data_IF_726191760956
#
_entry.id   IF_726191760956
#
_cell.length_a   1.000
_cell.length_b   1.000
_cell.length_c   1.000
_cell.angle_alpha   90.00
_cell.angle_beta   90.00
_cell.angle_gamma   90.00
#
_symmetry.space_group_name_H-M   'P 1'
#
loop_
_entity.id
_entity.type
_entity.pdbx_description
1 polymer ?
#
# COMPACT_ATOMS: atom_id res chain seq x y z
N UNK A 1 -5.79 8.23 -3.45
CA UNK A 1 -4.92 7.30 -3.73
C UNK A 1 -5.13 6.31 -5.48
N UNK A 2 -4.92 6.05 -6.04
CA UNK A 2 -5.27 5.93 -8.11
C UNK A 2 -5.37 4.02 -7.56
N UNK A 3 -6.61 3.96 -8.67
CA UNK A 3 -6.81 2.23 -8.35
C UNK A 3 -6.17 1.92 -10.00
N UNK A 4 -5.42 1.20 -10.42
CA UNK A 4 -4.90 0.57 -11.51
C UNK A 4 -5.58 -0.74 -11.68
N UNK A 5 -6.77 -0.87 -12.85
CA UNK A 5 -6.94 -1.95 -13.25
C UNK A 5 -5.99 -3.58 -13.70
N UNK A 6 -6.30 -4.50 -13.30
CA UNK A 6 -5.78 -5.47 -13.41
C UNK A 6 -6.65 -6.26 -13.83
N UNK A 7 -5.78 -8.00 -14.74
CA UNK A 7 -6.13 -9.09 -14.94
C UNK A 7 -6.27 -9.76 -13.79
N UNK A 8 -5.28 -9.34 -12.63
CA UNK A 8 -5.17 -10.00 -11.56
C UNK A 8 -6.94 -10.12 -10.54
N UNK A 9 -7.31 -9.15 -10.76
CA UNK A 9 -8.75 -8.80 -10.05
C UNK A 9 -9.39 -9.92 -9.96
N UNK A 10 -9.50 -9.67 -8.72
CA UNK A 10 -10.92 -11.45 -8.36
C UNK A 10 -10.11 -12.33 -8.54
N UNK A 11 -8.94 -12.88 -8.74
CA UNK A 11 -8.32 -14.28 -8.73
C UNK A 11 -7.75 -14.91 -7.96
N UNK A 12 -8.04 -15.86 -7.51
CA UNK A 12 -7.58 -16.83 -6.12
C UNK A 12 -6.41 -17.33 -6.49
N UNK A 13 -5.39 -17.28 -5.27
CA UNK A 13 -4.22 -17.85 -5.49
C UNK A 13 -3.79 -18.42 -4.07
N UNK A 14 -3.27 -19.53 -3.99
CA UNK A 14 -2.77 -19.59 -2.69
C UNK A 14 -1.67 -18.85 -1.86
N UNK A 15 -2.18 -18.03 -0.71
CA UNK A 15 -1.18 -16.91 0.05
C UNK A 15 0.36 -17.72 -0.43
N UNK A 16 0.77 -18.86 0.11
CA UNK A 16 2.39 -19.28 -0.05
C UNK A 16 2.71 -18.92 -1.56
N UNK A 17 1.87 -19.08 -2.49
CA UNK A 17 2.38 -18.95 -4.29
C UNK A 17 2.70 -17.76 -3.92
N UNK A 18 1.66 -16.45 -3.77
CA UNK A 18 2.00 -15.59 -3.62
C UNK A 18 3.32 -14.50 -3.23
N UNK A 19 3.70 -15.23 -1.58
CA UNK A 19 4.87 -14.68 -0.92
C UNK A 19 5.99 -15.26 -1.36
N UNK A 20 6.12 -16.39 -1.94
CA UNK A 20 7.05 -17.06 -2.35
C UNK A 20 7.53 -16.24 -4.07
N UNK A 21 6.53 -15.55 -4.91
CA UNK A 21 6.66 -15.00 -6.23
C UNK A 21 6.90 -14.03 -6.15
N UNK A 22 6.27 -13.06 -4.77
CA UNK A 22 6.40 -11.54 -4.70
C UNK A 22 7.32 -11.12 -3.38
N UNK A 23 8.07 -11.37 -2.61
CA UNK A 23 9.13 -11.22 -1.84
C UNK A 23 10.17 -11.32 -2.64
N UNK A 24 10.41 -11.64 -3.52
CA UNK A 24 11.65 -12.01 -3.71
C UNK A 24 11.96 -10.45 -4.82
N UNK A 25 10.42 -10.35 -4.95
CA UNK A 25 10.22 -8.70 -6.48
C UNK A 25 10.28 -7.45 -5.46
N UNK A 26 10.30 -8.08 -4.23
CA UNK A 26 10.72 -6.87 -2.90
C UNK A 26 9.19 -6.30 -2.80
N UNK A 27 8.20 -6.96 -2.70
CA UNK A 27 6.62 -6.94 -1.97
C UNK A 27 6.87 -7.61 -0.92
N UNK A 28 6.27 -6.74 0.26
CA UNK A 28 6.12 -7.01 1.44
C UNK A 28 4.87 -7.15 1.74
N UNK A 29 3.86 -7.96 3.37
CA UNK A 29 2.99 -7.81 3.98
C UNK A 29 3.31 -6.67 4.85
N UNK A 30 2.36 -5.33 4.12
CA UNK A 30 2.50 -4.21 5.54
C UNK A 30 1.05 -3.70 5.59
N UNK A 31 0.78 -3.07 6.63
CA UNK A 31 -0.23 -1.93 7.09
C UNK A 31 -1.59 -2.90 7.22
N UNK A 32 -2.33 -2.51 7.85
CA UNK A 32 -4.07 -2.85 7.91
C UNK A 32 -3.98 -4.46 7.70
N UNK A 33 -3.08 -5.08 8.54
CA UNK A 33 -3.22 -6.44 8.10
C UNK A 33 -4.53 -6.90 9.06
N UNK A 34 -5.80 -7.81 8.71
CA UNK A 34 -6.64 -8.31 10.11
C UNK A 34 -6.74 -9.61 9.75
N UNK A 35 -7.46 -9.97 9.98
CA UNK A 35 -7.91 -11.39 10.83
C UNK A 35 -8.15 -12.29 9.30
N UNK A 36 -8.48 -11.83 8.42
CA UNK A 36 -8.78 -12.43 6.95
C UNK A 36 -8.31 -11.90 5.43
N UNK A 37 -7.68 -10.73 5.80
CA UNK A 37 -7.13 -9.71 4.63
C UNK A 37 -5.67 -8.90 4.85
N UNK A 38 -5.13 -8.44 4.05
CA UNK A 38 -4.26 -8.01 3.97
C UNK A 38 -3.45 -7.11 2.80
N UNK A 39 -2.37 -6.64 2.37
CA UNK A 39 -2.00 -5.93 1.48
C UNK A 39 -0.78 -6.59 1.26
N UNK A 40 -0.60 -6.45 0.07
CA UNK A 40 1.05 -6.70 -0.34
C UNK A 40 1.54 -5.54 -0.96
N UNK A 41 2.88 -4.31 -0.42
CA UNK A 41 3.11 -3.42 -0.83
C UNK A 41 4.49 -3.51 -1.70
N UNK A 42 4.74 -2.73 -2.62
CA UNK A 42 5.68 -2.41 -3.38
C UNK A 42 6.10 -1.24 -3.19
N UNK A 43 7.12 -0.55 -2.05
CA UNK A 43 7.64 0.75 -2.43
C UNK A 43 8.15 1.48 -3.70
N UNK A 44 8.10 2.05 -4.09
CA UNK A 44 8.23 2.73 -5.36
C UNK A 44 9.08 3.94 -4.81
N UNK A 45 8.93 4.55 -3.84
CA UNK A 45 9.83 6.40 -3.73
C UNK A 45 9.10 6.51 -2.15
N UNK A 46 10.25 6.94 -1.57
CA UNK A 46 10.17 7.50 -0.08
C UNK A 46 10.77 8.57 0.36
N UNK A 47 11.04 9.42 -0.78
CA UNK A 47 11.66 11.10 -0.48
C UNK A 47 11.13 11.99 0.36
N UNK A 48 9.52 12.18 -0.82
CA UNK A 48 8.65 13.46 0.34
C UNK A 48 7.60 12.45 0.67
N UNK A 49 7.67 11.77 1.19
CA UNK A 49 6.43 10.42 1.96
C UNK A 49 6.80 9.23 1.45
N UNK A 50 5.86 8.55 1.16
CA UNK A 50 5.81 7.28 0.81
C UNK A 50 4.86 7.31 -0.13
N UNK A 51 5.47 6.12 -1.48
CA UNK A 51 4.82 6.25 -2.71
C UNK A 51 4.75 4.31 -3.01
N UNK A 52 3.75 3.69 -2.50
CA UNK A 52 3.69 2.11 -2.77
C UNK A 52 2.65 1.78 -3.87
N UNK A 53 3.04 0.81 -4.41
CA UNK A 53 2.18 -0.02 -5.44
C UNK A 53 1.32 -1.06 -4.39
N UNK A 54 0.21 -0.93 -4.29
CA UNK A 54 -0.26 -1.80 -2.79
C UNK A 54 -1.46 -2.95 -3.57
N UNK A 55 -1.55 -3.78 -3.25
CA UNK A 55 -2.46 -5.04 -3.73
C UNK A 55 -3.29 -5.65 -2.78
N UNK A 56 -4.37 -5.43 -2.63
CA UNK A 56 -5.24 -5.93 -1.35
C UNK A 56 -5.46 -7.25 -1.60
N UNK A 57 -5.43 -8.51 -0.87
CA UNK A 57 -6.02 -9.67 -0.69
C UNK A 57 -6.48 -10.10 0.13
N UNK A 58 -7.96 -10.88 0.10
CA UNK A 58 -8.74 -11.57 1.21
C UNK A 58 -8.98 -13.15 0.93
N UNK A 59 -8.83 -13.71 2.24
CA UNK A 59 -9.05 -15.21 2.76
C UNK A 59 -10.70 -15.58 2.30
N UNK A 60 -10.60 -16.29 0.98
CA UNK A 60 -11.41 -16.94 0.55
C UNK A 60 -12.71 -17.93 1.52
N UNK A 61 -11.78 -18.35 2.76
CA UNK A 61 -11.98 -19.74 4.27
C UNK A 61 -12.37 -18.52 5.11
N UNK A 62 -12.05 -17.54 4.97
CA UNK A 62 -12.13 -15.96 6.20
C UNK A 62 -11.21 -15.60 7.26
N UNK A 63 -10.34 -17.16 7.09
CA UNK A 63 -8.92 -16.79 7.91
C UNK A 63 -7.32 -16.98 7.00
N UNK A 64 -6.82 -16.61 7.17
CA UNK A 64 -5.48 -16.78 6.83
C UNK A 64 -4.50 -17.40 7.65
N UNK A 65 -5.09 -17.70 8.78
CA UNK A 65 -3.70 -18.39 9.76
C UNK A 65 -3.37 -20.11 9.22
N UNK A 66 -4.38 -20.85 7.87
CA UNK A 66 -4.67 -21.97 7.46
C UNK A 66 -2.95 -22.22 6.57
N UNK A 67 -2.22 -23.30 6.60
CA UNK A 67 -1.32 -23.54 6.37
C UNK A 67 -1.60 -23.56 4.47
N UNK A 68 -2.66 -23.58 4.02
CA UNK A 68 -2.90 -23.22 2.57
C UNK A 68 -4.09 -22.25 2.23
N UNK A 69 -3.98 -21.69 3.11
CA UNK A 69 -4.64 -20.15 2.74
C UNK A 69 -4.82 -19.61 0.88
N UNK A 70 -6.21 -19.79 0.53
CA UNK A 70 -6.76 -19.00 -0.91
C UNK A 70 -7.26 -17.95 -0.14
N UNK A 71 -6.77 -16.93 -1.33
CA UNK A 71 -6.30 -15.54 -0.76
C UNK A 71 -7.51 -14.77 -2.53
N UNK A 72 -8.12 -14.01 -2.53
CA UNK A 72 -9.06 -13.43 -4.04
C UNK A 72 -8.08 -12.20 -3.62
N UNK A 73 -7.29 -11.58 -4.88
CA UNK A 73 -6.91 -10.66 -4.92
C UNK A 73 -7.83 -9.77 -5.17
N UNK A 74 -7.42 -8.39 -5.02
CA UNK A 74 -8.57 -7.08 -5.14
C UNK A 74 -8.03 -6.14 -6.37
N UNK A 75 -8.58 -5.06 -6.63
CA UNK A 75 -7.92 -4.15 -7.38
C UNK A 75 -6.66 -3.35 -6.98
N UNK A 76 -5.19 -3.67 -7.71
CA UNK A 76 -4.09 -2.63 -7.12
C UNK A 76 -4.19 -1.24 -7.58
N UNK A 77 -3.27 -0.81 -6.68
CA UNK A 77 -3.68 1.16 -6.53
C UNK A 77 -3.02 1.85 -5.87
N UNK A 78 -2.19 2.83 -6.61
CA UNK A 78 -1.08 3.57 -5.88
C UNK A 78 -1.78 4.60 -4.77
N UNK A 79 -0.45 4.35 -3.11
CA UNK A 79 -0.91 4.91 -2.41
C UNK A 79 -0.05 5.75 -1.41
N UNK A 80 -0.22 7.25 -2.38
CA UNK A 80 1.32 8.08 -1.88
C UNK A 80 0.05 8.67 -0.39
N UNK A 81 1.51 9.03 0.43
CA UNK A 81 1.08 9.68 1.91
C UNK A 81 2.57 10.45 1.91
N UNK A 82 1.90 12.21 1.77
CA UNK A 82 2.95 12.81 1.73
C UNK A 82 3.71 13.74 3.45
N UNK A 83 4.75 13.51 4.02
CA UNK A 83 5.09 13.91 5.22
C UNK A 83 4.76 14.97 5.62
N UNK A 84 4.00 15.33 6.17
CA UNK A 84 2.97 16.46 7.12
C UNK A 84 4.88 17.41 7.50
N UNK A 85 5.49 18.23 6.90
CA UNK A 85 6.47 18.96 8.00
C UNK A 85 5.39 19.57 8.64
N UNK A 86 6.06 19.09 10.39
CA UNK A 86 5.39 20.25 11.25
C UNK A 86 5.95 21.58 10.93
N UNK A 87 4.72 22.24 10.40
CA UNK A 87 5.41 23.71 10.43
C UNK A 87 4.88 24.37 12.34
N UNK A 88 6.47 24.21 13.15
CA UNK A 88 6.11 25.05 14.31
C UNK A 88 7.82 25.12 14.44
N UNK A 89 8.17 26.05 13.82
CA UNK A 89 9.75 26.58 14.50
C UNK A 89 9.64 27.98 14.19
N UNK A 90 8.56 28.26 14.85
CA UNK A 90 8.51 29.69 15.75
C UNK A 90 7.74 29.93 16.85
N UNK A 91 7.66 29.14 17.92
CA UNK A 91 7.42 29.52 19.54
C UNK A 91 8.58 30.29 19.49
N UNK A 92 7.91 31.86 19.63
CA UNK A 92 8.34 32.88 20.39
C UNK A 92 8.43 32.48 22.13
N UNK A 93 9.14 32.08 22.72
CA UNK A 93 9.39 32.16 24.77
C UNK A 93 8.07 32.20 25.23
N UNK A 94 7.32 31.33 25.32
CA UNK A 94 6.46 31.43 26.52
C UNK A 94 5.99 29.58 26.35
N UNK A 95 6.18 29.96 28.44
CA UNK A 95 5.67 27.98 28.73
C UNK A 95 4.16 27.95 28.04
N UNK A 96 3.89 27.17 27.36
CA UNK A 96 2.83 26.45 26.96
C UNK A 96 3.17 24.71 26.85
N UNK A 97 2.24 23.85 27.54
CA UNK A 97 2.75 22.26 27.13
C UNK A 97 2.09 22.01 25.41
N UNK A 98 2.86 21.75 24.24
CA UNK A 98 2.70 21.38 23.38
C UNK A 98 1.81 19.70 23.55
N UNK A 99 1.12 18.96 24.05
CA UNK A 99 0.98 17.77 23.98
C UNK A 99 0.16 17.37 23.43
N UNK A 100 -0.35 18.18 21.96
CA UNK A 100 -1.56 17.96 21.24
C UNK A 100 -0.86 18.22 19.59
N UNK A 101 -0.83 17.10 18.91
CA UNK A 101 -1.23 17.10 17.22
C UNK A 101 -0.66 15.60 17.07
N UNK A 102 -0.93 14.47 17.25
CA UNK A 102 -0.91 12.94 16.83
C UNK A 102 -1.95 12.82 16.24
N UNK A 103 -3.14 13.56 16.48
CA UNK A 103 -3.91 13.24 15.59
C UNK A 103 -4.92 14.76 14.66
N UNK A 104 -3.85 15.38 14.36
CA UNK A 104 -3.92 16.56 13.20
C UNK A 104 -4.26 15.58 12.11
N UNK A 105 -5.71 16.21 11.73
CA UNK A 105 -6.12 15.45 10.65
C UNK A 105 -5.42 15.45 8.84
N UNK A 106 -4.81 14.70 8.47
CA UNK A 106 -3.88 14.92 7.02
C UNK A 106 -4.62 16.42 6.04
N UNK A 107 -3.65 17.24 5.94
CA UNK A 107 -4.10 18.50 5.68
C UNK A 107 -4.46 18.75 4.03
N UNK A 108 -4.22 17.25 3.44
CA UNK A 108 -4.26 17.00 1.60
C UNK A 108 -5.16 15.48 1.99
N UNK A 109 -6.40 15.08 1.68
CA UNK A 109 -7.09 14.34 1.76
C UNK A 109 -6.62 12.86 0.90
N UNK A 110 -5.94 13.47 -0.20
CA UNK A 110 -5.07 12.65 -1.28
C UNK A 110 -3.84 13.22 -1.65
N UNK A 111 -2.63 13.48 -1.72
CA UNK A 111 -1.82 14.71 -2.55
C UNK A 111 -2.00 14.07 -3.95
N UNK A 112 -1.91 14.88 -4.71
CA UNK A 112 -2.03 14.77 -5.99
C UNK A 112 -0.79 13.75 -6.01
N UNK A 113 -1.58 12.79 -6.89
CA UNK A 113 -0.19 12.16 -7.52
C UNK A 113 0.14 11.91 -8.93
N UNK A 114 1.48 13.06 -9.19
CA UNK A 114 1.58 13.13 -10.60
C UNK A 114 1.09 12.24 -11.34
N UNK A 115 1.03 12.07 -12.94
CA UNK A 115 0.46 11.52 -13.91
C UNK A 115 1.92 10.72 -14.29
N UNK A 116 3.25 11.12 -14.17
CA UNK A 116 3.76 9.65 -14.15
C UNK A 116 3.91 8.93 -13.27
N UNK A 117 3.24 9.04 -12.49
CA UNK A 117 3.70 7.82 -11.39
C UNK A 117 1.99 6.74 -11.89
N UNK A 118 1.42 7.24 -12.31
CA UNK A 118 0.01 6.78 -12.85
C UNK A 118 0.04 5.83 -13.47
N UNK A 119 1.39 6.11 -14.95
CA UNK A 119 2.01 5.34 -16.16
C UNK A 119 2.76 4.19 -15.37
N UNK A 120 3.73 4.60 -14.53
CA UNK A 120 4.68 3.48 -13.58
C UNK A 120 3.82 2.87 -12.98
N UNK A 121 3.26 2.85 -12.30
CA UNK A 121 2.60 2.25 -11.95
C UNK A 121 1.48 0.97 -12.67
N UNK A 122 1.23 1.89 -13.66
CA UNK A 122 0.68 0.87 -14.94
C UNK A 122 1.79 -0.18 -15.29
N UNK A 123 3.14 0.56 -15.00
CA UNK A 123 3.65 -0.63 -15.54
C UNK A 123 3.95 -1.62 -14.88
N UNK A 124 4.31 -1.12 -13.36
CA UNK A 124 4.39 -2.58 -12.22
C UNK A 124 3.32 -3.55 -12.08
N UNK A 125 2.14 -2.78 -12.40
CA UNK A 125 0.60 -4.04 -12.88
C UNK A 125 0.96 -4.89 -14.00
N UNK A 126 1.50 -4.18 -14.90
CA UNK A 126 1.99 -5.28 -15.79
C UNK A 126 2.85 -6.43 -15.57
N UNK A 127 4.55 -5.91 -14.71
CA UNK A 127 5.04 -7.14 -14.74
C UNK A 127 4.78 -7.93 -13.23
N UNK A 128 3.80 -6.99 -12.44
CA UNK A 128 3.12 -8.37 -11.34
C UNK A 128 2.14 -9.16 -12.20
N UNK A 129 1.85 -8.68 -13.68
CA UNK A 129 0.98 -9.82 -13.95
C UNK A 129 1.43 -11.03 -14.75
N UNK A 130 2.67 -10.23 -15.20
CA UNK A 130 3.46 -11.16 -16.00
C UNK A 130 4.23 -12.42 -14.10
N UNK A 131 4.35 -12.13 -13.69
CA UNK A 131 4.84 -12.99 -12.48
C UNK A 131 4.27 -13.86 -12.33
N UNK A 132 2.91 -13.64 -11.93
CA UNK A 132 1.93 -14.21 -11.33
C UNK A 132 0.82 -15.11 -12.30
N UNK A 133 1.05 -14.61 -13.74
CA UNK A 133 0.28 -15.15 -14.52
C UNK A 133 0.77 -16.40 -16.00
N UNK A 134 2.66 -16.21 -15.78
CA UNK A 134 3.34 -17.07 -16.60
C UNK A 134 3.56 -18.66 -16.07
#
# INVERSE_FOLDING_TARGET
>A
MISLPSELENRSFSLYHLEQTLKPLGYVISGGWEYDRGFFDYKIDDEEGYLFLRIPFEAEDGQLDSQNATVKLGTPFLLRHVYQEALDDYVVQGNFRASFDQFAEPKEKDADIPGVYEKLGQSYVKELEKALLS
#
